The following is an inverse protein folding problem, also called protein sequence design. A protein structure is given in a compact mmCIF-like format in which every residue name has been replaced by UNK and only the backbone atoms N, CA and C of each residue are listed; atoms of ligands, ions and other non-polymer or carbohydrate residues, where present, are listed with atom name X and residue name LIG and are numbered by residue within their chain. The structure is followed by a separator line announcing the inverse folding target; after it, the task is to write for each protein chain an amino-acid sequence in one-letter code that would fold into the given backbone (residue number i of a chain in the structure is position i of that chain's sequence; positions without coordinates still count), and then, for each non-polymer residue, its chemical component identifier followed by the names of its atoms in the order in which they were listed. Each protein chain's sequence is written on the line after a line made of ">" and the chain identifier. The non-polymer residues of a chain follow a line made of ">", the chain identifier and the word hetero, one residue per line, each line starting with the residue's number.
data_IF_526831005649
#
_entry.id   IF_526831005649
#
_cell.length_a   1.000
_cell.length_b   1.000
_cell.length_c   1.000
_cell.angle_alpha   90.00
_cell.angle_beta   90.00
_cell.angle_gamma   90.00
#
_symmetry.space_group_name_H-M   'P 1'
#
loop_
_entity.id
_entity.type
_entity.pdbx_description
1 polymer ?
#
# COMPACT_ATOMS: atom_id res chain seq x y z
N UNK A 1 -24.20 4.86 47.45
CA UNK A 1 -23.23 5.50 46.87
C UNK A 1 -23.67 5.51 45.24
N UNK A 2 -23.64 4.76 44.29
CA UNK A 2 -23.63 4.38 42.52
C UNK A 2 -25.12 4.53 42.52
N UNK A 3 -26.59 4.26 43.70
CA UNK A 3 -27.41 4.76 43.08
C UNK A 3 -28.01 5.99 43.27
N UNK A 4 -27.46 6.49 44.39
CA UNK A 4 -27.83 7.71 44.98
C UNK A 4 -27.25 8.94 43.43
N UNK A 5 -25.85 8.60 42.99
CA UNK A 5 -25.77 9.84 41.97
C UNK A 5 -26.09 9.14 40.49
N UNK A 6 -26.54 8.35 40.38
CA UNK A 6 -27.46 7.66 39.12
C UNK A 6 -28.62 8.27 39.28
N UNK A 7 -29.48 8.62 40.04
CA UNK A 7 -30.81 9.34 40.13
C UNK A 7 -30.29 10.85 40.19
N UNK A 8 -29.45 11.18 39.94
CA UNK A 8 -28.62 13.28 39.67
C UNK A 8 -28.03 12.79 38.51
N UNK A 9 -28.17 11.39 37.67
CA UNK A 9 -27.41 11.41 36.36
C UNK A 9 -26.31 11.37 35.97
N UNK A 10 -25.55 10.84 37.52
CA UNK A 10 -24.10 10.97 37.36
C UNK A 10 -23.89 9.62 37.54
N UNK A 11 -22.69 8.55 36.89
CA UNK A 11 -22.32 7.85 36.96
C UNK A 11 -20.61 7.80 37.40
N UNK A 12 -20.49 6.95 37.82
CA UNK A 12 -18.75 6.35 38.44
C UNK A 12 -18.33 5.07 38.26
N UNK A 13 -17.43 4.92 37.60
CA UNK A 13 -16.81 3.16 36.99
C UNK A 13 -15.49 3.04 37.79
N UNK A 14 -15.16 2.12 39.05
CA UNK A 14 -14.05 1.88 39.37
C UNK A 14 -13.91 0.20 39.30
N UNK A 15 -13.07 -0.35 39.40
CA UNK A 15 -12.38 -1.97 39.75
C UNK A 15 -13.36 -3.04 40.28
N UNK A 16 -13.90 -2.26 41.21
CA UNK A 16 -14.83 -2.45 42.46
C UNK A 16 -16.12 -2.82 42.11
N UNK A 17 -16.58 -2.33 40.83
CA UNK A 17 -18.25 -2.04 40.33
C UNK A 17 -18.20 -3.37 39.67
N UNK A 18 -19.18 -4.26 39.37
CA UNK A 18 -19.12 -5.44 39.90
C UNK A 18 -19.98 -5.36 38.21
N UNK A 19 -19.19 -6.50 36.79
CA UNK A 19 -19.14 -6.39 35.52
C UNK A 19 -20.47 -6.00 35.19
N UNK A 20 -22.28 -6.53 35.99
CA UNK A 20 -23.26 -5.92 35.33
C UNK A 20 -23.74 -5.03 35.68
N UNK A 21 -23.32 -4.46 37.27
CA UNK A 21 -23.52 -2.63 37.14
C UNK A 21 -23.06 -1.80 36.04
N UNK A 22 -21.51 -2.26 35.52
CA UNK A 22 -20.84 -1.85 34.58
C UNK A 22 -21.71 -1.49 32.87
N UNK A 23 -21.86 -3.01 32.92
CA UNK A 23 -22.78 -2.93 31.69
C UNK A 23 -23.79 -1.74 31.36
N UNK A 24 -25.03 -2.22 32.96
CA UNK A 24 -26.08 -1.07 32.80
C UNK A 24 -25.45 0.66 32.63
N UNK A 25 -24.60 0.80 33.52
CA UNK A 25 -24.48 2.24 33.22
C UNK A 25 -23.86 2.76 32.11
N UNK A 26 -23.27 1.34 31.60
CA UNK A 26 -22.58 1.54 29.41
C UNK A 26 -24.07 2.15 28.79
N UNK A 27 -25.60 0.84 29.24
CA UNK A 27 -26.20 1.03 28.76
C UNK A 27 -26.87 2.63 28.63
N UNK A 28 -26.82 3.27 29.91
CA UNK A 28 -27.62 4.29 30.45
C UNK A 28 -26.88 5.66 30.03
N UNK A 29 -25.68 5.21 29.68
CA UNK A 29 -24.35 6.29 29.24
C UNK A 29 -25.00 6.38 27.46
N UNK A 30 -24.96 5.36 27.23
CA UNK A 30 -26.11 5.42 25.15
C UNK A 30 -26.55 6.17 24.69
N UNK A 31 -27.53 5.80 25.85
CA UNK A 31 -29.11 5.55 25.61
C UNK A 31 -29.27 7.14 26.23
N UNK A 32 -28.41 7.92 27.02
CA UNK A 32 -28.23 9.59 27.01
C UNK A 32 -29.14 9.39 28.48
N UNK A 33 -29.20 8.40 29.30
CA UNK A 33 -29.95 8.83 30.18
C UNK A 33 -29.50 9.13 31.83
N UNK A 34 -28.07 9.04 31.39
CA UNK A 34 -27.23 9.33 32.60
C UNK A 34 -26.58 10.84 31.40
N UNK A 35 -25.82 11.80 31.52
CA UNK A 35 -25.04 12.84 31.33
C UNK A 35 -23.42 12.79 31.48
N UNK A 36 -23.42 12.29 32.79
CA UNK A 36 -21.87 12.26 33.02
C UNK A 36 -21.69 11.08 33.47
N UNK A 37 -20.28 10.29 33.39
CA UNK A 37 -19.72 8.86 34.05
C UNK A 37 -18.40 9.60 34.09
N UNK A 38 -17.67 9.31 35.04
CA UNK A 38 -16.16 9.37 35.98
C UNK A 38 -15.96 7.78 36.09
N UNK A 39 -14.85 7.92 34.93
CA UNK A 39 -14.42 6.23 34.79
C UNK A 39 -13.11 6.45 35.39
N UNK A 40 -12.77 5.39 35.97
CA UNK A 40 -11.07 5.15 36.54
C UNK A 40 -10.42 4.55 35.44
N UNK A 41 -9.17 4.68 34.92
CA UNK A 41 -8.01 4.81 34.22
C UNK A 41 -7.91 3.01 33.86
N UNK A 42 -7.72 2.65 34.88
CA UNK A 42 -7.93 0.85 34.40
C UNK A 42 -8.82 0.33 33.70
N UNK A 43 -10.09 1.18 33.51
CA UNK A 43 -11.48 0.56 32.82
C UNK A 43 -11.14 1.24 31.34
N UNK A 44 -10.36 2.10 31.12
CA UNK A 44 -9.92 2.68 29.52
C UNK A 44 -10.60 1.41 28.79
N UNK A 45 -9.88 0.44 28.66
CA UNK A 45 -9.96 -0.70 27.86
C UNK A 45 -11.55 -1.61 27.85
N UNK A 46 -11.75 -1.78 29.37
CA UNK A 46 -13.11 -2.54 29.10
C UNK A 46 -14.55 -1.55 29.25
N UNK A 47 -14.24 -0.02 29.17
CA UNK A 47 -15.46 0.94 29.10
C UNK A 47 -16.15 0.29 27.56
N UNK A 48 -16.77 -0.40 26.73
CA UNK A 48 -17.20 -0.11 25.49
C UNK A 48 -17.85 1.34 24.81
N UNK A 49 -18.37 1.87 25.54
CA UNK A 49 -19.66 3.56 25.26
C UNK A 49 -18.57 4.65 25.01
N UNK A 50 -18.85 4.89 23.64
CA UNK A 50 -18.68 5.81 23.20
C UNK A 50 -19.67 7.50 23.17
N UNK A 51 -18.81 7.92 23.76
CA UNK A 51 -19.68 9.78 24.03
C UNK A 51 -19.47 10.79 23.30
N UNK A 52 -19.93 12.21 23.09
CA UNK A 52 -19.31 13.59 22.75
C UNK A 52 -18.46 13.92 23.16
N UNK A 53 -18.33 14.11 24.60
CA UNK A 53 -17.04 14.80 25.11
C UNK A 53 -16.43 13.84 25.83
N UNK A 54 -15.25 13.64 26.16
CA UNK A 54 -13.91 12.64 27.10
C UNK A 54 -13.33 14.13 27.32
N UNK A 55 -13.12 13.95 28.87
CA UNK A 55 -12.28 14.58 29.91
C UNK A 55 -11.44 13.59 29.87
N UNK A 56 -9.90 13.96 30.08
CA UNK A 56 -9.06 13.39 30.55
C UNK A 56 -8.49 14.15 31.44
N UNK A 57 -8.51 13.61 32.87
CA UNK A 57 -8.15 14.08 34.15
C UNK A 57 -6.48 13.87 34.82
N UNK A 58 -5.81 14.49 34.01
CA UNK A 58 -4.13 13.91 34.84
C UNK A 58 -3.91 12.98 33.81
N UNK A 59 -2.94 12.74 33.72
CA UNK A 59 -2.13 12.14 33.07
C UNK A 59 -0.83 10.63 33.63
N UNK A 60 -0.77 10.92 34.84
CA UNK A 60 -0.05 10.63 35.74
C UNK A 60 -0.97 9.60 36.93
N UNK A 61 -0.55 8.21 37.23
CA UNK A 61 -0.32 7.48 38.38
C UNK A 61 0.46 7.36 39.23
N UNK A 62 0.34 7.27 40.85
CA UNK A 62 0.85 7.00 41.85
C UNK A 62 1.47 5.50 42.02
N UNK A 63 2.69 5.16 41.57
CA UNK A 63 3.53 3.98 41.93
C UNK A 63 3.52 3.89 43.04
N UNK A 64 3.07 3.23 44.31
CA UNK A 64 3.61 2.85 45.96
C UNK A 64 5.19 2.39 45.93
N UNK A 65 5.70 1.70 45.30
CA UNK A 65 6.91 0.86 44.97
C UNK A 65 7.72 1.90 45.04
N UNK A 66 7.08 2.80 44.03
CA UNK A 66 8.55 3.93 43.94
C UNK A 66 8.77 4.99 44.41
N UNK A 67 7.78 5.04 45.03
CA UNK A 67 6.76 6.18 45.83
C UNK A 67 6.97 7.89 44.89
N UNK A 68 6.48 7.37 43.56
CA UNK A 68 6.90 8.61 42.53
C UNK A 68 5.61 8.21 41.03
N UNK A 69 5.26 9.10 40.77
CA UNK A 69 3.72 9.90 39.99
C UNK A 69 4.73 8.81 38.71
N UNK A 70 3.95 7.61 37.55
CA UNK A 70 4.69 7.62 36.65
C UNK A 70 3.45 8.02 35.70
N UNK A 71 3.71 8.57 34.40
CA UNK A 71 3.02 8.58 33.49
C UNK A 71 2.31 7.73 32.82
N UNK A 72 0.56 7.53 32.31
CA UNK A 72 0.33 6.36 31.85
C UNK A 72 0.58 6.11 30.05
N UNK A 73 1.14 4.65 29.86
CA UNK A 73 0.93 4.85 28.51
C UNK A 73 0.31 5.22 27.72
N UNK A 74 1.38 5.40 26.61
CA UNK A 74 0.37 6.63 25.49
C UNK A 74 -0.72 5.84 24.61
N UNK A 75 -0.91 5.13 24.47
CA UNK A 75 -1.84 4.16 24.52
C UNK A 75 -2.83 4.06 25.15
N UNK A 76 -2.42 4.07 26.50
CA UNK A 76 -3.98 4.30 27.33
C UNK A 76 -4.14 5.48 26.96
N UNK A 77 -3.81 6.55 27.18
CA UNK A 77 -4.15 8.22 26.69
C UNK A 77 -5.04 8.03 25.85
N UNK A 78 -4.68 7.66 24.30
CA UNK A 78 -5.34 7.72 23.06
C UNK A 78 -6.13 6.52 23.63
N UNK A 79 -6.36 5.28 24.09
CA UNK A 79 -7.87 4.75 24.06
C UNK A 79 -8.60 5.73 24.64
N UNK A 80 -8.46 6.36 25.66
CA UNK A 80 -9.69 7.32 26.40
C UNK A 80 -9.96 8.47 26.21
N UNK A 81 -8.85 8.95 25.34
CA UNK A 81 -9.44 10.42 24.05
C UNK A 81 -10.55 9.61 22.65
N UNK A 82 -10.04 8.50 22.00
CA UNK A 82 -11.22 7.80 21.30
C UNK A 82 -11.87 7.59 21.81
N UNK A 83 -12.83 7.55 23.03
CA UNK A 83 -14.09 7.84 23.47
C UNK A 83 -15.05 8.70 22.74
N UNK A 84 -14.69 9.74 22.90
CA UNK A 84 -14.84 10.91 21.92
C UNK A 84 -15.60 10.21 20.36
N UNK A 85 -15.52 9.40 20.36
CA UNK A 85 -16.13 9.00 19.05
C UNK A 85 -18.10 8.76 18.83
N UNK A 86 -18.67 9.86 18.10
CA UNK A 86 -20.28 9.11 18.01
C UNK A 86 -20.61 9.53 16.89
N UNK A 87 -19.71 8.56 15.61
CA UNK A 87 -19.96 8.73 13.94
C UNK A 87 -21.17 9.03 13.57
N UNK A 88 -22.01 8.52 13.89
CA UNK A 88 -23.47 8.52 13.61
C UNK A 88 -24.61 9.30 14.34
N UNK A 89 -23.86 10.37 15.10
CA UNK A 89 -25.05 11.02 15.91
C UNK A 89 -24.46 12.52 15.56
N UNK A 90 -23.17 12.23 15.98
CA UNK A 90 -22.55 13.82 15.83
C UNK A 90 -22.23 14.29 14.69
N UNK A 91 -21.80 15.83 14.53
CA UNK A 91 -20.69 15.94 13.18
C UNK A 91 -19.40 16.16 14.25
N UNK A 92 -19.11 16.64 15.23
CA UNK A 92 -18.05 16.84 16.01
C UNK A 92 -18.05 16.15 17.26
N UNK A 93 -16.82 15.70 17.90
CA UNK A 93 -16.68 15.26 18.95
C UNK A 93 -15.02 15.74 19.90
N UNK A 94 -14.83 16.08 21.06
CA UNK A 94 -14.55 17.00 21.63
C UNK A 94 -13.49 15.82 22.83
N UNK A 95 -12.01 16.65 22.91
CA UNK A 95 -11.58 15.82 23.90
C UNK A 95 -10.44 16.88 24.74
N UNK A 96 -11.33 16.98 26.03
CA UNK A 96 -9.99 17.61 26.73
C UNK A 96 -9.00 16.64 27.72
N UNK A 97 -7.73 17.27 27.45
CA UNK A 97 -6.50 16.41 27.80
C UNK A 97 -5.79 17.20 28.91
N UNK A 98 -6.20 17.19 30.09
CA UNK A 98 -5.83 18.06 31.39
C UNK A 98 -4.00 17.43 31.67
N UNK A 99 -3.33 17.67 31.64
CA UNK A 99 -1.39 17.36 31.47
C UNK A 99 -1.02 18.69 32.56
N UNK A 100 0.07 18.03 32.97
CA UNK A 100 0.87 18.89 33.46
C UNK A 100 1.52 19.65 32.05
N UNK A 101 2.53 21.25 32.81
CA UNK A 101 2.37 21.94 31.71
C UNK A 101 3.59 21.60 30.67
N UNK A 102 4.57 21.25 31.13
CA UNK A 102 6.17 20.55 30.46
C UNK A 102 5.61 18.93 29.44
N UNK A 103 4.14 18.59 29.60
CA UNK A 103 3.67 17.74 28.46
C UNK A 103 2.94 17.91 27.46
N UNK A 104 2.65 19.24 27.82
CA UNK A 104 1.71 19.73 26.76
C UNK A 104 2.06 19.78 25.69
N UNK A 105 3.22 20.21 24.97
CA UNK A 105 3.68 20.09 24.07
C UNK A 105 4.10 18.75 23.38
N UNK A 106 4.74 17.88 23.93
CA UNK A 106 3.83 16.39 24.14
C UNK A 106 2.88 15.79 23.23
N UNK A 107 2.15 15.75 24.17
CA UNK A 107 0.48 15.11 23.65
C UNK A 107 -0.07 16.26 22.32
N UNK A 108 0.17 17.59 22.67
CA UNK A 108 -0.92 18.14 21.21
C UNK A 108 0.50 17.84 20.07
N UNK A 109 1.97 17.20 19.97
CA UNK A 109 2.32 17.00 18.75
C UNK A 109 1.71 15.53 18.55
N UNK A 110 1.85 14.74 19.43
CA UNK A 110 1.46 13.03 19.39
C UNK A 110 -0.03 13.42 18.77
N UNK A 111 -0.73 14.25 18.94
CA UNK A 111 -2.45 14.22 19.07
C UNK A 111 -2.77 14.75 17.64
N UNK A 112 -2.08 15.86 17.52
CA UNK A 112 -2.67 16.24 16.25
C UNK A 112 -1.34 16.05 14.98
N UNK A 113 0.07 15.22 14.84
CA UNK A 113 0.66 14.83 13.84
C UNK A 113 0.40 13.27 14.54
N UNK A 114 0.25 12.68 13.25
CA UNK A 114 0.22 11.05 13.11
C UNK A 114 1.73 10.83 14.09
N UNK A 115 1.33 9.97 14.50
CA UNK A 115 2.97 9.12 15.20
C UNK A 115 3.55 8.39 14.17
N UNK A 116 5.12 8.85 13.92
CA UNK A 116 5.71 8.64 13.19
C UNK A 116 6.17 7.36 13.63
N UNK A 117 4.94 6.37 13.11
CA UNK A 117 5.41 4.81 12.81
C UNK A 117 6.43 4.80 12.14
N UNK A 118 7.86 4.65 12.78
CA UNK A 118 9.26 4.63 12.21
C UNK A 118 9.25 4.54 10.93
N UNK A 119 8.78 5.85 10.30
CA UNK A 119 9.10 6.18 8.92
C UNK A 119 10.55 6.48 8.53
N UNK A 120 11.68 6.07 9.75
CA UNK A 120 12.78 4.90 8.91
C UNK A 120 12.71 4.13 8.14
N UNK A 121 12.00 3.26 8.05
CA UNK A 121 11.57 1.64 7.35
C UNK A 121 11.19 1.63 6.02
N UNK A 122 10.71 3.08 4.99
CA UNK A 122 10.56 2.96 4.12
C UNK A 122 11.33 3.89 2.76
N UNK A 123 11.83 3.05 1.86
CA UNK A 123 13.47 3.06 1.25
C UNK A 123 13.24 4.82 0.71
N UNK A 124 11.92 5.40 0.37
CA UNK A 124 12.50 7.01 -0.30
C UNK A 124 11.52 7.54 1.09
N UNK A 125 11.87 8.51 1.51
CA UNK A 125 11.89 9.00 2.63
C UNK A 125 10.74 10.54 1.89
N UNK A 126 9.37 10.56 2.13
CA UNK A 126 8.53 11.45 1.67
C UNK A 126 9.57 13.01 1.83
N UNK A 127 9.61 13.78 0.64
CA UNK A 127 10.79 14.69 0.25
C UNK A 127 9.20 16.26 0.03
N UNK A 128 9.19 17.74 0.93
CA UNK A 128 8.63 18.57 1.13
C UNK A 128 9.08 19.17 -0.58
N UNK A 129 8.28 19.66 -1.19
CA UNK A 129 9.06 20.86 -2.56
C UNK A 129 9.67 22.10 -1.89
N UNK A 130 10.48 22.27 -2.31
CA UNK A 130 11.34 23.71 -1.89
C UNK A 130 11.83 23.79 -0.20
N UNK A 131 12.29 22.84 0.52
CA UNK A 131 13.20 23.08 1.88
C UNK A 131 12.42 23.33 2.71
N UNK A 132 10.87 22.59 2.90
CA UNK A 132 9.87 22.57 3.88
C UNK A 132 9.97 22.05 4.60
N UNK A 133 9.55 21.40 5.44
CA UNK A 133 8.97 20.11 6.48
C UNK A 133 8.18 19.40 6.08
N UNK A 134 8.39 17.76 5.83
CA UNK A 134 7.03 16.95 5.52
C UNK A 134 6.09 17.23 6.73
N UNK A 135 4.87 17.27 6.02
CA UNK A 135 3.53 17.59 6.87
C UNK A 135 3.22 15.86 6.70
N UNK A 136 3.42 15.27 7.81
CA UNK A 136 3.07 13.43 8.03
C UNK A 136 1.32 13.87 8.23
N UNK A 137 0.82 14.84 8.41
CA UNK A 137 -0.80 14.83 7.99
C UNK A 137 -1.49 14.85 7.31
N UNK A 138 -0.63 15.52 6.01
CA UNK A 138 -1.09 15.71 4.19
C UNK A 138 -1.61 13.83 4.09
N UNK A 139 -2.51 13.84 3.11
CA UNK A 139 -3.29 12.76 2.87
C UNK A 139 -2.29 12.29 1.75
N UNK A 140 -1.69 12.68 1.24
CA UNK A 140 -1.23 12.65 -0.16
C UNK A 140 0.44 11.99 0.23
N UNK A 141 0.99 12.23 1.72
CA UNK A 141 2.16 12.06 2.47
C UNK A 141 1.92 10.15 3.15
N UNK A 142 0.40 9.93 3.48
CA UNK A 142 0.48 8.76 4.03
C UNK A 142 0.22 8.19 2.90
N UNK A 143 -0.97 8.39 1.81
CA UNK A 143 -0.76 7.24 0.74
C UNK A 143 0.49 6.76 0.15
N UNK A 144 1.19 7.73 -0.12
CA UNK A 144 2.68 7.75 -0.63
C UNK A 144 3.68 6.59 0.08
N UNK A 145 3.34 6.40 1.77
CA UNK A 145 3.98 5.88 2.92
C UNK A 145 3.05 4.69 3.19
N UNK A 146 1.96 4.77 3.00
CA UNK A 146 1.06 3.80 2.85
C UNK A 146 1.32 2.10 1.47
N UNK A 147 1.50 3.71 0.08
CA UNK A 147 1.97 2.07 -0.63
C UNK A 147 3.74 1.66 -0.71
N UNK A 148 4.75 2.68 -0.19
CA UNK A 148 5.79 1.93 0.08
C UNK A 148 5.80 1.10 1.01
N UNK A 149 5.16 1.07 1.96
CA UNK A 149 4.84 -0.15 3.18
C UNK A 149 3.98 -0.90 2.22
N UNK A 150 2.91 -1.27 1.20
CA UNK A 150 2.70 -2.49 0.52
C UNK A 150 4.10 -2.62 -0.78
N UNK A 151 4.66 -2.28 -0.93
CA UNK A 151 5.86 -2.83 -2.24
C UNK A 151 6.42 -3.24 -1.15
N UNK A 152 6.90 -3.10 0.05
CA UNK A 152 7.93 -3.73 0.97
C UNK A 152 7.32 -4.94 1.98
N UNK A 153 5.90 -5.29 1.65
CA UNK A 153 5.79 -6.36 2.18
C UNK A 153 5.26 -6.22 3.71
N UNK A 154 5.27 -5.04 4.65
CA UNK A 154 5.54 -4.78 5.81
C UNK A 154 3.97 -4.70 6.25
N UNK A 155 4.09 -5.37 8.00
CA UNK A 155 3.20 -5.88 8.80
C UNK A 155 2.79 -3.78 9.21
N UNK A 156 1.37 -3.77 9.35
CA UNK A 156 1.18 -2.98 9.54
C UNK A 156 -0.05 -3.17 10.37
N UNK A 157 -0.67 -2.39 11.32
CA UNK A 157 -1.69 -2.72 11.96
C UNK A 157 -3.50 -2.57 11.17
N UNK A 158 -4.05 -3.15 11.58
CA UNK A 158 -5.75 -3.66 10.78
C UNK A 158 -6.32 -2.31 10.26
N UNK A 159 -5.72 -0.92 10.85
CA UNK A 159 -6.15 0.44 10.48
C UNK A 159 -5.83 1.11 9.23
N UNK A 160 -4.38 0.94 9.23
CA UNK A 160 -3.31 0.98 7.74
C UNK A 160 -3.47 0.32 6.66
N UNK A 161 -4.04 -0.97 7.47
CA UNK A 161 -4.42 -2.03 6.36
C UNK A 161 -5.64 -1.96 5.80
N UNK A 162 -6.26 -1.45 6.12
CA UNK A 162 -8.19 -0.93 5.72
C UNK A 162 -7.34 0.30 4.76
N UNK A 163 -6.80 1.40 5.06
CA UNK A 163 -6.67 2.58 4.55
C UNK A 163 -5.45 2.23 3.11
N UNK A 164 -4.24 1.28 3.67
CA UNK A 164 -3.71 0.53 2.43
C UNK A 164 -4.84 0.06 1.07
N UNK A 165 -5.64 -1.04 1.57
CA UNK A 165 -6.71 -1.28 0.59
C UNK A 165 -7.62 -0.47 -0.44
N UNK A 166 -7.63 0.84 0.29
CA UNK A 166 -8.23 1.41 -0.32
C UNK A 166 -7.80 2.19 -1.21
N UNK A 167 -6.12 2.55 -0.96
CA UNK A 167 -5.22 3.44 -1.58
C UNK A 167 -5.01 2.59 -3.49
N UNK A 168 -4.91 1.29 -3.18
CA UNK A 168 -4.99 0.51 -4.20
C UNK A 168 -5.82 0.17 -5.06
N UNK A 169 -7.21 0.01 -4.28
CA UNK A 169 -8.23 0.09 -5.20
C UNK A 169 -8.27 1.08 -6.46
N UNK A 170 -7.75 2.09 -5.85
CA UNK A 170 -7.32 3.25 -6.82
C UNK A 170 -6.69 3.58 -7.64
N UNK A 171 -4.98 2.67 -6.99
CA UNK A 171 -3.59 3.09 -7.79
C UNK A 171 -3.49 2.76 -8.94
N UNK A 172 -4.09 1.58 -9.54
CA UNK A 172 -3.93 0.77 -10.58
C UNK A 172 -4.64 1.64 -12.03
N UNK A 173 -6.06 2.34 -11.25
CA UNK A 173 -6.24 3.25 -13.13
C UNK A 173 -5.62 4.45 -12.86
N UNK A 174 -5.42 4.93 -12.01
CA UNK A 174 -4.12 6.11 -11.97
C UNK A 174 -2.89 5.78 -12.35
N UNK A 175 -2.27 5.01 -12.66
CA UNK A 175 -1.39 4.30 -13.04
C UNK A 175 -1.59 4.26 -14.87
N UNK A 176 -2.34 3.73 -14.88
CA UNK A 176 -3.39 3.42 -15.93
C UNK A 176 -3.19 4.93 -17.24
N UNK A 177 -3.39 5.35 -16.19
CA UNK A 177 -3.98 7.16 -16.89
C UNK A 177 -2.09 7.94 -16.82
N UNK A 178 -1.24 7.83 -16.10
CA UNK A 178 0.14 8.10 -15.88
C UNK A 178 0.74 7.24 -17.51
N UNK A 179 0.48 6.27 -17.72
CA UNK A 179 0.52 5.63 -18.77
C UNK A 179 0.13 6.29 -19.93
N UNK A 180 -1.07 6.94 -20.31
CA UNK A 180 -1.40 6.98 -21.11
C UNK A 180 -1.09 8.39 -21.75
N UNK A 181 -0.56 9.34 -20.48
CA UNK A 181 -0.10 10.58 -20.57
C UNK A 181 0.54 11.03 -21.08
N UNK A 182 1.88 10.48 -20.56
CA UNK A 182 3.53 9.83 -20.75
C UNK A 182 3.79 9.73 -22.22
N UNK A 183 2.93 8.89 -22.37
CA UNK A 183 2.79 7.80 -24.40
C UNK A 183 1.96 8.79 -25.16
N UNK A 184 1.10 9.67 -24.64
CA UNK A 184 0.94 10.10 -25.71
C UNK A 184 1.52 11.73 -25.80
N UNK A 185 2.87 11.74 -24.93
CA UNK A 185 3.69 12.92 -24.86
C UNK A 185 5.00 12.27 -25.84
N UNK A 186 5.14 11.03 -26.19
CA UNK A 186 5.70 10.25 -26.94
C UNK A 186 7.32 9.75 -26.06
N UNK A 187 7.14 10.18 -24.87
CA UNK A 187 8.06 9.58 -23.52
C UNK A 187 8.05 7.83 -23.35
N UNK A 188 9.71 7.55 -23.80
CA UNK A 188 9.95 6.01 -23.55
C UNK A 188 10.06 5.84 -22.46
N UNK A 189 10.96 6.33 -21.53
CA UNK A 189 11.58 5.72 -20.71
C UNK A 189 10.51 5.66 -19.49
N UNK A 190 10.10 7.14 -19.38
CA UNK A 190 8.61 7.49 -18.19
C UNK A 190 7.62 6.49 -18.61
N UNK A 191 7.13 5.91 -19.67
CA UNK A 191 5.75 5.33 -20.22
C UNK A 191 6.30 3.96 -19.53
N UNK A 192 7.59 3.13 -19.77
CA UNK A 192 8.30 2.06 -19.29
C UNK A 192 7.70 1.89 -17.75
N UNK A 193 8.70 3.01 -17.46
CA UNK A 193 8.34 3.28 -15.86
C UNK A 193 7.39 3.25 -15.22
N UNK A 194 6.14 3.35 -15.36
CA UNK A 194 4.78 3.83 -15.21
C UNK A 194 3.95 1.99 -15.54
N UNK A 195 4.42 1.74 -16.61
CA UNK A 195 4.03 0.03 -16.37
C UNK A 195 4.77 -0.49 -15.60
N UNK A 196 5.88 -0.47 -15.48
CA UNK A 196 6.82 -1.61 -14.69
C UNK A 196 5.89 -1.02 -12.63
N UNK A 197 5.71 0.37 -12.35
CA UNK A 197 5.10 0.42 -11.60
C UNK A 197 3.72 -0.02 -11.47
N UNK A 198 3.04 -0.56 -12.70
CA UNK A 198 1.55 -1.33 -12.27
C UNK A 198 1.93 -2.67 -11.79
N UNK A 199 2.91 -3.10 -12.43
CA UNK A 199 3.32 -4.76 -11.62
C UNK A 199 3.88 -4.89 -10.67
N UNK A 200 4.50 -3.62 -10.29
CA UNK A 200 5.12 -3.33 -8.90
C UNK A 200 4.22 -3.39 -7.61
N UNK A 201 2.83 -2.45 -7.83
CA UNK A 201 1.65 -2.34 -7.01
C UNK A 201 0.98 -3.98 -7.33
N UNK A 202 0.79 -4.36 -7.97
CA UNK A 202 0.13 -5.96 -8.13
C UNK A 202 0.71 -6.84 -7.57
N UNK A 203 2.23 -6.91 -7.56
CA UNK A 203 2.74 -8.34 -6.86
C UNK A 203 3.31 -7.58 -5.45
N UNK A 204 3.10 -6.63 -5.06
CA UNK A 204 3.43 -6.05 -3.61
C UNK A 204 4.98 -6.04 -3.83
N UNK A 205 5.79 -5.40 -4.69
CA UNK A 205 7.17 -5.57 -4.70
C UNK A 205 8.01 -4.48 -5.36
N UNK A 206 9.45 -4.17 -4.82
CA UNK A 206 10.26 -3.49 -5.76
C UNK A 206 10.48 -3.97 -7.13
N UNK A 207 10.88 -2.85 -8.28
CA UNK A 207 11.77 -3.49 -9.09
C UNK A 207 12.69 -4.24 -8.98
N UNK A 208 13.53 -3.78 -7.98
CA UNK A 208 14.80 -4.21 -7.62
C UNK A 208 14.97 -5.48 -7.13
N UNK A 209 13.93 -6.11 -6.54
CA UNK A 209 13.63 -7.05 -5.68
C UNK A 209 13.60 -8.12 -6.87
N UNK A 210 14.20 -9.40 -6.61
CA UNK A 210 13.87 -10.87 -7.03
C UNK A 210 12.30 -11.01 -7.68
N UNK A 211 12.57 -11.32 -9.04
CA UNK A 211 11.31 -11.70 -9.95
C UNK A 211 10.38 -12.85 -9.11
N UNK A 212 11.05 -13.57 -8.14
CA UNK A 212 10.88 -14.95 -7.35
C UNK A 212 10.59 -14.20 -5.96
N UNK A 213 10.18 -13.27 -5.62
CA UNK A 213 9.55 -12.49 -4.34
C UNK A 213 7.77 -12.36 -5.29
N UNK A 214 7.71 -12.80 -6.06
CA UNK A 214 6.08 -12.93 -6.61
C UNK A 214 5.44 -14.17 -5.97
N UNK A 215 6.60 -15.07 -6.01
CA UNK A 215 5.80 -16.33 -5.54
C UNK A 215 5.04 -16.70 -4.40
N UNK A 216 4.24 -17.39 -4.07
CA UNK A 216 3.42 -17.19 -2.63
C UNK A 216 4.62 -17.98 -1.69
N UNK A 217 4.56 -17.54 -0.57
CA UNK A 217 5.67 -17.94 0.58
C UNK A 217 6.73 -17.85 0.82
N UNK A 218 7.54 -17.32 -0.77
CA UNK A 218 8.61 -16.84 -0.76
C UNK A 218 9.27 -15.59 -0.03
N UNK A 219 9.50 -16.30 1.12
CA UNK A 219 10.73 -15.37 2.33
C UNK A 219 12.36 -14.90 1.35
N UNK A 220 12.76 -14.02 2.49
CA UNK A 220 14.25 -13.43 1.73
C UNK A 220 15.06 -14.55 1.64
N UNK A 221 15.15 -15.44 2.59
CA UNK A 221 16.12 -16.65 3.00
C UNK A 221 15.74 -17.25 1.91
N UNK A 222 14.69 -18.07 1.36
CA UNK A 222 14.55 -18.75 0.05
C UNK A 222 14.72 -18.18 -1.19
N UNK A 223 14.47 -17.01 -1.43
CA UNK A 223 14.94 -16.07 -2.39
C UNK A 223 16.52 -16.35 -2.71
N UNK A 224 17.65 -15.98 -1.37
CA UNK A 224 19.07 -16.35 -1.91
C UNK A 224 19.34 -17.67 -1.66
N UNK A 225 18.49 -18.62 -0.91
CA UNK A 225 19.05 -20.21 -1.47
C UNK A 225 18.93 -20.64 -2.62
N UNK A 226 17.96 -20.00 -3.77
CA UNK A 226 17.47 -20.43 -5.37
C UNK A 226 18.53 -19.43 -5.97
N UNK A 227 18.98 -18.22 -5.59
CA UNK A 227 20.08 -17.55 -6.67
C UNK A 227 20.90 -18.61 -6.29
N UNK A 228 21.54 -18.88 -5.00
CA UNK A 228 22.96 -19.63 -5.17
C UNK A 228 22.66 -21.04 -6.03
N UNK A 229 21.99 -21.66 -6.05
CA UNK A 229 21.38 -22.48 -7.15
C UNK A 229 21.74 -21.82 -8.85
N UNK A 230 21.26 -20.84 -9.17
CA UNK A 230 21.37 -20.27 -10.26
C UNK A 230 19.80 -20.34 -10.61
N UNK A 231 18.73 -20.18 -10.01
CA UNK A 231 17.42 -20.07 -10.10
C UNK A 231 17.03 -18.68 -9.74
N UNK A 232 16.74 -17.91 -11.22
CA UNK A 232 16.57 -16.47 -10.62
C UNK A 232 15.02 -15.76 -11.17
N UNK A 233 14.76 -16.48 -12.05
CA UNK A 233 12.90 -16.40 -12.78
C UNK A 233 12.32 -17.55 -12.23
N UNK A 234 10.93 -17.16 -12.39
CA UNK A 234 9.90 -18.13 -12.13
C UNK A 234 9.58 -18.98 -13.32
N UNK A 235 10.40 -18.38 -14.49
CA UNK A 235 10.56 -20.24 -15.71
C UNK A 235 11.69 -21.65 -15.27
N UNK A 236 13.01 -20.55 -14.43
CA UNK A 236 13.65 -21.43 -13.68
C UNK A 236 12.86 -22.45 -12.74
N UNK A 237 11.80 -22.12 -12.11
CA UNK A 237 11.30 -22.96 -10.92
C UNK A 237 10.54 -23.70 -11.77
N UNK A 238 9.97 -23.32 -12.84
CA UNK A 238 9.26 -24.39 -13.19
C UNK A 238 9.77 -25.24 -13.96
N UNK A 239 10.80 -25.06 -14.43
CA UNK A 239 11.67 -26.26 -15.39
C UNK A 239 12.55 -27.05 -13.88
N UNK A 240 12.53 -26.87 -12.49
CA UNK A 240 12.78 -27.60 -11.95
C UNK A 240 12.37 -28.96 -11.35
N UNK A 241 12.88 -30.02 -11.77
CA UNK A 241 12.51 -31.63 -11.42
C UNK A 241 11.60 -31.05 -9.89
N UNK A 242 10.61 -31.92 -9.63
CA UNK A 242 9.64 -32.44 -8.65
C UNK A 242 10.48 -32.66 -7.38
N UNK A 243 11.64 -33.46 -7.53
CA UNK A 243 12.27 -33.94 -6.38
C UNK A 243 13.80 -32.55 -5.90
N UNK A 244 14.20 -31.80 -6.70
CA UNK A 244 14.72 -30.91 -6.60
C UNK A 244 13.95 -29.64 -6.12
N UNK A 245 12.97 -29.08 -6.65
CA UNK A 245 11.62 -28.31 -6.53
C UNK A 245 11.28 -28.46 -4.60
N UNK A 246 11.23 -29.69 -4.47
CA UNK A 246 10.72 -30.06 -3.53
C UNK A 246 11.76 -29.76 -1.91
N UNK A 247 13.12 -30.05 -2.15
CA UNK A 247 14.41 -29.81 -1.63
C UNK A 247 15.05 -28.29 -1.70
N UNK A 248 14.54 -27.54 -2.88
CA UNK A 248 15.24 -26.30 -2.43
C UNK A 248 14.36 -25.41 -1.91
N UNK A 249 12.49 -25.81 -2.14
CA UNK A 249 11.79 -25.11 -1.20
C UNK A 249 11.49 -25.23 -0.18
N UNK A 250 11.46 -26.47 0.23
CA UNK A 250 11.18 -26.99 1.78
C UNK A 250 10.09 -26.83 2.04
N UNK A 251 8.94 -26.15 1.12
CA UNK A 251 7.34 -25.78 1.35
C UNK A 251 6.70 -26.99 1.89
N UNK A 252 5.96 -26.98 2.52
CA UNK A 252 4.29 -27.60 3.12
C UNK A 252 3.84 -28.38 1.60
N UNK A 253 3.25 -29.17 1.78
CA UNK A 253 2.20 -29.45 0.34
C UNK A 253 1.18 -28.90 -0.15
N UNK A 254 0.46 -28.03 1.10
CA UNK A 254 -0.13 -26.41 0.93
C UNK A 254 0.56 -25.97 -0.06
N UNK A 255 1.62 -25.09 0.71
CA UNK A 255 2.21 -23.81 0.09
C UNK A 255 2.71 -24.30 -1.17
N UNK A 256 3.12 -26.04 -1.49
CA UNK A 256 3.04 -26.02 -2.67
C UNK A 256 2.27 -25.85 -3.97
N UNK A 257 1.24 -26.40 -3.27
CA UNK A 257 0.35 -26.18 -4.58
C UNK A 257 -0.36 -24.93 -4.98
N UNK A 258 -0.05 -23.84 -4.00
CA UNK A 258 -0.33 -22.45 -4.18
C UNK A 258 0.72 -21.87 -5.22
N UNK A 259 1.90 -21.90 -5.01
CA UNK A 259 3.13 -22.10 -5.70
C UNK A 259 2.86 -22.73 -6.94
N UNK A 260 2.76 -23.77 -7.05
CA UNK A 260 1.97 -24.04 -8.48
C UNK A 260 0.94 -23.56 -9.07
N UNK A 261 -0.20 -23.82 -8.16
CA UNK A 261 -1.44 -22.44 -9.05
C UNK A 261 -0.92 -21.29 -9.70
N UNK A 262 -0.08 -20.23 -8.95
CA UNK A 262 0.87 -19.24 -9.24
C UNK A 262 1.39 -19.52 -10.45
N UNK A 263 2.31 -20.22 -10.87
CA UNK A 263 3.15 -21.05 -11.45
C UNK A 263 2.18 -20.93 -13.04
N UNK A 264 1.16 -21.95 -12.66
CA UNK A 264 0.24 -22.03 -13.83
C UNK A 264 -0.06 -21.20 -14.24
N UNK A 265 -0.45 -19.71 -13.98
CA UNK A 265 -0.97 -18.55 -14.27
C UNK A 265 0.07 -17.45 -14.62
N UNK A 266 1.11 -18.04 -14.58
CA UNK A 266 2.48 -16.79 -14.36
C UNK A 266 2.62 -17.01 -16.26
N UNK A 267 2.36 -15.83 -16.92
CA UNK A 267 2.15 -15.94 -17.94
C UNK A 267 3.45 -16.46 -19.25
N UNK A 268 3.19 -17.44 -19.57
CA UNK A 268 4.30 -17.72 -21.09
C UNK A 268 3.58 -17.37 -21.68
N UNK A 269 3.88 -16.29 -22.56
CA UNK A 269 3.41 -16.35 -24.00
C UNK A 269 3.82 -17.09 -25.38
N UNK A 270 4.32 -17.74 -25.25
CA UNK A 270 4.56 -18.75 -25.93
C UNK A 270 3.15 -20.00 -25.92
N UNK A 271 2.61 -20.39 -24.54
CA UNK A 271 1.57 -21.23 -24.58
C UNK A 271 0.40 -21.24 -23.40
N UNK A 272 -0.72 -21.54 -23.75
CA UNK A 272 -1.70 -21.38 -24.00
C UNK A 272 -2.90 -21.90 -22.34
N UNK A 273 -3.71 -20.79 -21.81
CA UNK A 273 -4.99 -20.81 -21.07
C UNK A 273 -4.81 -21.22 -19.47
N UNK A 274 -4.82 -19.93 -18.82
CA UNK A 274 -6.58 -20.03 -18.21
C UNK A 274 -6.93 -18.14 -17.71
N UNK A 275 -8.50 -18.07 -17.81
CA UNK A 275 -9.56 -16.95 -17.74
C UNK A 275 -8.91 -15.74 -16.65
N UNK A 276 -7.94 -14.66 -16.41
CA UNK A 276 -8.49 -13.63 -16.41
C UNK A 276 -8.08 -12.77 -17.09
N UNK A 277 -9.00 -10.80 -17.10
CA UNK A 277 -8.54 -9.55 -17.99
C UNK A 277 -7.19 -9.50 -17.56
N UNK A 278 -5.75 -9.93 -18.50
CA UNK A 278 -5.19 -9.43 -18.25
C UNK A 278 -4.69 -8.14 -18.90
N UNK A 279 -4.53 -7.45 -18.95
CA UNK A 279 -3.76 -6.05 -19.45
C UNK A 279 -2.16 -6.38 -20.26
N UNK A 280 -2.19 -6.07 -21.70
CA UNK A 280 -0.64 -6.10 -21.81
C UNK A 280 -0.25 -4.78 -22.66
N UNK A 281 0.73 -4.16 -22.44
CA UNK A 281 0.87 -2.79 -23.89
C UNK A 281 2.23 -3.57 -24.55
N UNK A 282 1.76 -3.60 -25.95
CA UNK A 282 2.28 -3.46 -26.60
C UNK A 282 3.14 -2.45 -27.23
N UNK A 283 4.46 -2.04 -27.47
CA UNK A 283 5.11 -0.72 -27.12
C UNK A 283 6.38 -0.78 -28.55
N UNK A 284 6.41 0.56 -29.42
CA UNK A 284 7.03 0.37 -30.36
C UNK A 284 7.73 1.83 -29.96
N UNK A 285 9.40 1.89 -30.20
CA UNK A 285 10.08 3.51 -29.22
C UNK A 285 11.78 3.23 -29.96
N UNK A 286 12.05 4.38 -29.49
CA UNK A 286 13.37 4.21 -30.37
C UNK A 286 14.12 4.63 -28.65
N UNK A 287 14.98 3.97 -28.40
CA UNK A 287 15.93 3.71 -27.02
C UNK A 287 16.81 4.99 -26.90
N UNK A 288 17.54 4.95 -28.39
CA UNK A 288 18.44 6.01 -28.66
C UNK A 288 17.97 7.83 -28.26
N UNK A 289 16.52 7.89 -28.83
CA UNK A 289 15.92 9.38 -28.76
C UNK A 289 15.27 9.40 -27.59
N UNK A 290 14.96 8.27 -27.09
CA UNK A 290 14.09 7.97 -25.67
C UNK A 290 12.70 8.51 -26.26
N UNK A 291 12.04 8.04 -27.30
CA UNK A 291 10.97 8.41 -28.31
C UNK A 291 9.62 7.50 -28.27
N UNK A 292 8.50 7.19 -27.62
CA UNK A 292 7.59 6.21 -27.82
C UNK A 292 6.97 6.50 -28.90
N UNK A 293 6.94 5.87 -30.18
CA UNK A 293 6.55 5.86 -31.41
C UNK A 293 4.88 5.27 -31.89
N UNK A 294 4.96 4.23 -30.97
CA UNK A 294 3.38 3.84 -30.91
C UNK A 294 2.85 2.64 -29.40
N UNK A 295 1.79 2.66 -29.13
CA UNK A 295 1.03 1.82 -27.91
C UNK A 295 0.26 1.36 -28.58
N UNK A 296 -0.49 0.13 -27.92
CA UNK A 296 -1.54 -0.12 -27.99
C UNK A 296 -1.62 -0.99 -26.73
N UNK A 297 -2.89 -1.03 -25.69
CA UNK A 297 -3.34 -1.95 -25.24
C UNK A 297 -4.10 -3.39 -25.39
N UNK A 298 -3.59 -4.11 -24.83
CA UNK A 298 -4.20 -5.72 -25.27
C UNK A 298 -5.14 -6.07 -24.48
N UNK A 299 -5.93 -7.19 -24.56
CA UNK A 299 -6.24 -8.13 -23.60
C UNK A 299 -5.90 -9.53 -24.21
N UNK A 300 -4.99 -10.63 -23.61
CA UNK A 300 -5.40 -11.58 -24.28
C UNK A 300 -5.94 -12.67 -23.41
N UNK A 301 -6.67 -13.60 -24.37
CA UNK A 301 -7.29 -14.87 -23.74
C UNK A 301 -6.96 -16.08 -24.27
N UNK A 302 -6.14 -16.19 -25.43
CA UNK A 302 -5.22 -17.21 -26.06
C UNK A 302 -4.59 -16.75 -26.73
N UNK A 303 -4.99 -15.54 -28.06
CA UNK A 303 -4.02 -14.91 -29.12
C UNK A 303 -4.50 -13.79 -28.96
N UNK A 304 -4.01 -12.89 -29.46
CA UNK A 304 -4.12 -11.85 -30.29
C UNK A 304 -3.36 -10.97 -31.43
N UNK A 305 -3.97 -10.95 -32.93
CA UNK A 305 -3.24 -9.92 -33.65
C UNK A 305 -3.17 -8.69 -33.59
N UNK A 306 -2.13 -8.06 -33.10
CA UNK A 306 -2.20 -6.47 -33.26
C UNK A 306 -1.13 -6.16 -34.12
N UNK A 307 -1.83 -4.75 -34.69
CA UNK A 307 -1.04 -3.77 -35.45
C UNK A 307 -0.99 -2.72 -35.03
N UNK A 308 0.39 -2.30 -34.90
CA UNK A 308 0.91 -0.60 -35.19
C UNK A 308 1.18 0.02 -35.81
N UNK A 309 1.09 1.28 -35.91
CA UNK A 309 0.70 1.85 -37.26
C UNK A 309 1.97 3.12 -36.47
N UNK A 310 3.04 3.62 -37.14
CA UNK A 310 3.83 4.64 -36.41
C UNK A 310 4.86 5.12 -37.96
N UNK A 311 5.58 6.67 -37.76
CA UNK A 311 6.10 6.98 -38.92
C UNK A 311 7.76 6.79 -38.33
N UNK A 312 8.19 6.29 -39.28
CA UNK A 312 9.69 6.64 -39.13
C UNK A 312 10.47 7.90 -39.19
N UNK A 313 11.66 7.96 -38.89
CA UNK A 313 12.23 9.13 -38.97
C UNK A 313 12.82 9.48 -40.18
N UNK A 314 13.84 10.09 -40.10
CA UNK A 314 14.60 10.76 -41.78
C UNK A 314 14.94 9.76 -42.57
N UNK A 315 15.67 10.01 -43.71
CA UNK A 315 16.38 9.06 -44.30
C UNK A 315 17.42 8.07 -43.42
N UNK A 316 17.45 7.10 -43.55
CA UNK A 316 18.53 5.85 -43.37
C UNK A 316 18.30 4.71 -42.22
N UNK A 317 19.12 4.26 -41.51
CA UNK A 317 18.90 2.59 -41.04
C UNK A 317 18.84 3.48 -39.22
N UNK A 318 17.60 3.02 -39.22
CA UNK A 318 16.67 3.25 -37.33
C UNK A 318 17.08 1.78 -36.83
N UNK A 319 16.97 1.64 -35.86
CA UNK A 319 16.77 0.45 -34.76
C UNK A 319 15.90 1.09 -33.53
N UNK A 320 14.88 0.03 -33.83
CA UNK A 320 13.68 0.59 -33.00
C UNK A 320 13.53 -1.00 -31.89
N UNK A 321 13.17 -0.57 -30.66
CA UNK A 321 12.56 -1.74 -30.09
C UNK A 321 11.19 -2.57 -29.58
N UNK A 322 10.93 -3.03 -30.08
CA UNK A 322 9.23 -3.88 -29.72
C UNK A 322 9.28 -4.34 -28.26
N UNK A 323 8.40 -3.73 -27.72
CA UNK A 323 7.97 -4.10 -25.82
C UNK A 323 6.97 -4.58 -25.66
N UNK A 324 6.93 -5.82 -24.88
CA UNK A 324 5.83 -6.65 -24.41
C UNK A 324 5.31 -6.93 -23.58
N UNK A 325 5.07 -5.53 -22.58
CA UNK A 325 4.73 -5.65 -21.24
C UNK A 325 3.48 -5.63 -20.73
N UNK A 326 3.78 -6.52 -19.40
CA UNK A 326 2.34 -6.78 -18.46
C UNK A 326 2.34 -5.67 -17.89
N UNK A 327 0.77 -6.08 -17.17
CA UNK A 327 0.04 -4.75 -15.92
C UNK A 327 0.15 -5.80 -15.04
N UNK A 328 0.54 -6.82 -14.85
CA UNK A 328 0.63 -7.84 -13.49
C UNK A 328 1.31 -8.16 -13.07
N UNK A 329 2.88 -8.64 -14.29
CA UNK A 329 3.96 -9.83 -13.78
C UNK A 329 5.12 -8.96 -14.11
N UNK A 330 5.80 -9.15 -13.17
CA UNK A 330 7.21 -8.53 -13.75
C UNK A 330 7.84 -9.39 -14.31
N UNK A 331 9.18 -9.44 -14.79
CA UNK A 331 9.77 -10.80 -15.38
C UNK A 331 9.09 -11.33 -16.70
N UNK A 332 7.93 -11.08 -17.07
CA UNK A 332 7.14 -11.53 -18.29
C UNK A 332 7.30 -10.86 -19.44
N UNK A 333 7.82 -9.61 -19.48
CA UNK A 333 8.06 -8.68 -20.12
C UNK A 333 9.20 -9.29 -21.37
N UNK A 334 8.59 -8.63 -22.85
CA UNK A 334 10.00 -9.00 -23.90
C UNK A 334 10.57 -7.85 -24.24
N UNK A 335 11.57 -7.93 -24.95
CA UNK A 335 11.85 -7.00 -25.69
C UNK A 335 12.49 -7.75 -27.17
N UNK A 336 12.32 -7.17 -28.57
CA UNK A 336 12.85 -7.29 -29.49
C UNK A 336 13.19 -5.89 -30.83
N UNK A 337 14.70 -5.79 -30.75
CA UNK A 337 14.96 -4.80 -31.29
C UNK A 337 14.93 -5.50 -33.01
N UNK A 338 14.48 -4.53 -33.77
CA UNK A 338 14.48 -4.78 -35.07
C UNK A 338 14.79 -3.16 -36.35
N UNK A 339 15.72 -3.46 -37.27
CA UNK A 339 16.18 -2.15 -38.09
C UNK A 339 15.33 -2.20 -38.83
N UNK A 340 15.04 -0.90 -39.80
CA UNK A 340 13.78 -0.17 -39.97
C UNK A 340 14.71 0.42 -41.17
N UNK A 341 14.99 0.61 -42.76
CA UNK A 341 15.50 1.37 -43.13
C UNK A 341 14.87 2.25 -44.09
N UNK A 342 15.28 4.15 -43.85
CA UNK A 342 13.77 4.08 -44.32
C UNK A 342 14.50 5.51 -45.50
N UNK A 343 13.87 5.28 -46.69
CA UNK A 343 14.37 5.78 -48.12
C UNK A 343 14.31 7.20 -47.97
N UNK A 344 15.58 7.99 -48.68
CA UNK A 344 15.02 9.30 -48.95
C UNK A 344 13.67 9.34 -49.39
N UNK A 345 13.00 10.49 -49.15
CA UNK A 345 11.85 11.10 -49.81
C UNK A 345 11.89 11.32 -51.01
N UNK A 346 11.52 10.28 -52.24
CA UNK A 346 11.81 11.26 -53.50
C UNK A 346 10.84 12.25 -53.85
N UNK A 347 12.03 13.40 -53.58
CA UNK A 347 11.44 14.41 -54.15
C UNK A 347 10.70 15.03 -55.36
N UNK A 348 9.36 14.76 -55.07
CA UNK A 348 8.42 14.86 -56.35
C UNK A 348 8.63 16.15 -56.91
N UNK A 349 9.38 15.96 -58.32
CA UNK A 349 9.40 16.92 -59.08
C UNK A 349 8.48 16.36 -60.05
N UNK A 350 7.57 17.46 -60.31
CA UNK A 350 6.29 17.30 -60.94
C UNK A 350 5.78 18.90 -60.09
N UNK A 351 5.19 20.08 -60.85
CA UNK A 351 5.15 20.18 -62.28
C UNK A 351 5.89 21.63 -62.39
N UNK A 352 6.85 20.87 -63.24
CA UNK A 352 7.29 22.70 -64.44
C UNK A 352 6.96 21.75 -65.70
N UNK A 353 6.26 21.44 -66.67
CA UNK A 353 6.04 21.81 -68.13
C UNK A 353 4.74 22.21 -68.26
#
# INVERSE_FOLDING_TARGET
>A
MLRETLAAGVAYLHEGVEAGDRRLVQQLLESGAIQLCVVAAELAWALAAHVHTVIVADTHVYNGKLHAYEQYPISTVLQMVGRACRPLEDQQAVAVLMCVQHHKTFFTKLLNDCLPLEVSVVPHKPTAPAGNTVKYNDPHVKAHVLLQAHLSRMQLPAELQADTALVLAKAIRLIQACVDVVSSSGWLSPAVAAMELAQMVTQAMWAKDSYLRQLPHFTTELVQRCSEKGVETVFDVMELEDNARAKLLQLSPTEMADVARFCNRYPNVELTYEKREEGWWVVIGDPKSNTLLSIKRVSLARSAKVRLDFVCGSSGRHTYTLYFMSDAYLGADQEYKFTADVAEAASDSSDSE
#
